data_IF_474733987884
#
_entry.id   IF_474733987884
#
_cell.length_a   1.000
_cell.length_b   1.000
_cell.length_c   1.000
_cell.angle_alpha   90.00
_cell.angle_beta   90.00
_cell.angle_gamma   90.00
#
_symmetry.space_group_name_H-M   'P 1'
#
loop_
_entity.id
_entity.type
_entity.pdbx_description
1 polymer ?
#
# COMPACT_ATOMS: atom_id res chain seq x y z
N UNK A 1 39.48 -3.93 58.99
CA UNK A 1 40.09 -2.88 58.77
C UNK A 1 40.71 -2.43 58.25
N UNK A 2 40.50 -0.16 58.82
CA UNK A 2 41.00 0.14 57.53
C UNK A 2 42.00 -0.05 56.28
N UNK A 3 42.12 0.31 55.28
CA UNK A 3 41.49 2.08 54.63
C UNK A 3 42.81 2.85 54.21
N UNK A 4 42.01 2.81 52.97
CA UNK A 4 43.63 3.36 51.84
C UNK A 4 43.53 4.65 51.56
N UNK A 5 44.80 4.51 52.00
CA UNK A 5 45.26 5.86 50.92
C UNK A 5 44.83 6.32 49.68
N UNK A 6 44.77 7.94 49.36
CA UNK A 6 45.71 9.01 49.66
C UNK A 6 45.85 9.62 48.32
N UNK A 7 46.09 11.13 48.69
CA UNK A 7 46.04 12.22 47.64
C UNK A 7 47.78 11.99 47.23
N UNK A 8 47.43 12.74 45.79
CA UNK A 8 48.47 13.81 45.46
C UNK A 8 48.68 13.58 44.25
N UNK A 9 48.95 13.75 42.69
CA UNK A 9 48.44 15.35 41.73
C UNK A 9 50.32 15.43 41.26
N UNK A 10 50.04 15.49 40.50
CA UNK A 10 50.90 16.24 38.93
C UNK A 10 52.38 16.02 38.56
N UNK A 11 52.32 15.60 37.34
CA UNK A 11 53.65 16.48 36.26
C UNK A 11 53.32 15.66 35.29
N UNK A 12 52.40 17.17 34.30
CA UNK A 12 53.08 17.73 33.01
C UNK A 12 54.52 16.96 31.88
N UNK A 13 53.83 16.86 30.99
CA UNK A 13 54.77 16.96 29.66
C UNK A 13 54.00 17.42 28.72
N UNK A 14 54.55 18.86 27.96
CA UNK A 14 54.16 19.28 26.74
C UNK A 14 54.78 18.34 25.48
N UNK A 15 53.71 18.34 24.76
CA UNK A 15 53.71 17.86 23.40
C UNK A 15 53.14 18.72 22.32
N UNK A 16 54.08 19.53 21.37
CA UNK A 16 53.35 20.52 20.44
C UNK A 16 53.25 20.04 19.03
N UNK A 17 52.62 20.21 17.81
CA UNK A 17 52.37 19.56 16.70
C UNK A 17 51.19 19.00 16.54
N UNK A 18 50.18 19.01 15.36
CA UNK A 18 49.91 19.27 14.74
C UNK A 18 49.00 19.91 13.77
N UNK A 19 48.71 20.76 13.18
CA UNK A 19 47.64 21.66 12.38
C UNK A 19 47.20 20.39 11.98
N UNK A 20 45.66 20.63 12.01
CA UNK A 20 45.16 19.86 10.80
C UNK A 20 43.38 20.86 10.99
N UNK A 21 43.18 21.34 9.85
CA UNK A 21 42.10 22.06 9.63
C UNK A 21 41.10 21.04 9.84
N UNK A 22 39.86 20.95 10.99
CA UNK A 22 38.83 20.85 10.56
C UNK A 22 37.72 21.26 10.32
N UNK A 23 38.07 21.41 8.86
CA UNK A 23 36.87 21.61 8.18
C UNK A 23 35.98 21.63 8.40
N UNK A 24 34.42 22.07 8.82
CA UNK A 24 33.23 22.13 9.23
C UNK A 24 32.91 22.05 8.14
N UNK A 25 32.77 20.28 7.02
CA UNK A 25 31.84 20.39 5.96
C UNK A 25 30.27 20.91 6.46
N UNK A 26 29.59 21.34 5.61
CA UNK A 26 28.25 22.10 5.97
C UNK A 26 27.74 20.53 5.98
N UNK A 27 27.09 19.96 6.92
CA UNK A 27 26.04 18.65 7.31
C UNK A 27 24.83 19.30 6.16
N UNK A 28 25.58 18.46 4.49
CA UNK A 28 24.33 18.54 3.64
C UNK A 28 22.93 18.08 4.47
N UNK A 29 22.11 18.82 4.55
CA UNK A 29 20.75 18.43 5.60
C UNK A 29 20.35 17.49 4.17
N UNK A 30 20.19 16.39 4.05
CA UNK A 30 19.27 15.61 3.43
C UNK A 30 17.75 16.07 3.17
N UNK A 31 18.13 16.73 1.82
CA UNK A 31 16.46 16.91 1.42
C UNK A 31 15.61 16.05 1.54
N UNK A 32 14.84 16.38 2.84
CA UNK A 32 13.49 15.37 2.87
C UNK A 32 12.67 15.51 1.26
N UNK A 33 13.15 14.40 0.50
CA UNK A 33 12.09 14.01 -0.46
C UNK A 33 10.41 13.93 -0.14
N UNK A 34 9.79 15.04 -0.18
CA UNK A 34 8.35 15.25 -0.12
C UNK A 34 7.89 13.39 -0.91
N UNK A 35 6.79 13.04 -0.28
CA UNK A 35 6.07 11.48 -0.31
C UNK A 35 5.44 11.95 -1.66
N UNK A 36 5.84 11.66 -2.72
CA UNK A 36 4.95 11.59 -3.77
C UNK A 36 3.58 10.59 -3.01
N UNK A 37 2.72 11.54 -3.71
CA UNK A 37 1.09 11.34 -3.51
C UNK A 37 0.61 10.51 -4.89
N UNK A 38 0.18 9.67 -4.77
CA UNK A 38 -0.49 9.03 -5.91
C UNK A 38 -1.81 9.18 -5.92
N UNK A 39 -2.47 9.87 -7.33
CA UNK A 39 -3.97 10.64 -7.19
C UNK A 39 -4.38 8.86 -7.27
N UNK A 40 -5.46 8.54 -6.62
CA UNK A 40 -5.92 6.98 -6.99
C UNK A 40 -7.30 7.27 -7.72
N UNK A 41 -7.78 8.46 -8.58
CA UNK A 41 -8.77 8.89 -8.86
C UNK A 41 -8.34 8.68 -10.62
N UNK A 42 -7.39 8.20 -10.72
CA UNK A 42 -6.62 7.78 -12.16
C UNK A 42 -6.94 6.64 -12.80
N UNK A 43 -6.85 5.79 -11.60
CA UNK A 43 -7.09 4.28 -11.43
C UNK A 43 -8.38 4.21 -11.95
N UNK A 44 -8.72 3.63 -13.56
CA UNK A 44 -10.13 3.22 -13.62
C UNK A 44 -10.75 2.36 -13.13
N UNK A 45 -12.29 2.34 -12.60
CA UNK A 45 -13.19 1.64 -11.75
C UNK A 45 -13.26 -0.35 -12.47
N UNK A 46 -12.48 -0.86 -11.92
CA UNK A 46 -13.13 -1.89 -12.19
C UNK A 46 -14.49 -2.69 -13.15
N UNK A 47 -14.44 -3.12 -14.44
CA UNK A 47 -16.16 -3.72 -14.38
C UNK A 47 -16.40 -5.07 -13.67
N UNK A 48 -17.44 -5.35 -13.28
CA UNK A 48 -18.02 -6.71 -13.36
C UNK A 48 -17.40 -7.76 -14.26
N UNK A 49 -16.92 -8.81 -13.21
CA UNK A 49 -16.87 -10.38 -13.89
C UNK A 49 -17.66 -11.13 -14.73
N UNK A 50 -17.51 -11.04 -16.07
CA UNK A 50 -18.56 -12.26 -16.82
C UNK A 50 -19.57 -12.44 -16.14
N UNK A 51 -20.62 -12.52 -17.05
CA UNK A 51 -21.82 -13.92 -15.82
C UNK A 51 -22.11 -12.67 -14.54
N UNK A 52 -21.20 -11.68 -14.43
CA UNK A 52 -22.25 -10.91 -12.89
C UNK A 52 -23.38 -10.53 -13.41
N UNK A 53 -24.46 -10.15 -12.98
CA UNK A 53 -26.15 -9.62 -13.65
C UNK A 53 -25.58 -8.14 -13.16
N UNK A 54 -26.36 -7.31 -13.68
CA UNK A 54 -26.09 -6.44 -13.14
C UNK A 54 -26.95 -5.78 -11.85
N UNK A 55 -28.20 -6.50 -11.55
CA UNK A 55 -28.48 -6.84 -10.00
C UNK A 55 -27.85 -6.81 -8.88
N UNK A 56 -26.82 -8.51 -9.84
CA UNK A 56 -26.03 -8.45 -8.32
C UNK A 56 -24.68 -7.51 -8.43
N UNK A 57 -24.45 -7.08 -9.25
CA UNK A 57 -23.13 -5.77 -9.88
C UNK A 57 -23.70 -5.09 -8.88
N UNK A 58 -25.00 -3.93 -8.61
CA UNK A 58 -25.43 -3.37 -7.95
C UNK A 58 -25.19 -3.52 -6.59
N UNK A 59 -26.22 -4.91 -6.26
CA UNK A 59 -25.91 -5.24 -4.83
C UNK A 59 -24.28 -5.72 -4.11
N UNK A 60 -23.62 -5.52 -4.73
CA UNK A 60 -22.40 -5.66 -4.66
C UNK A 60 -21.70 -4.43 -4.04
N UNK A 61 -21.62 -3.46 -4.87
CA UNK A 61 -21.54 -1.78 -4.85
C UNK A 61 -22.20 -1.56 -3.20
N UNK A 62 -23.70 -1.71 -3.32
CA UNK A 62 -24.27 -1.16 -1.90
C UNK A 62 -23.51 -1.51 -0.79
N UNK A 63 -23.26 -3.19 -0.75
CA UNK A 63 -22.55 -3.75 0.26
C UNK A 63 -21.53 -2.78 0.83
N UNK A 64 -20.77 -2.98 -0.38
CA UNK A 64 -19.42 -2.13 -0.50
C UNK A 64 -19.17 -0.96 0.37
N UNK A 65 -20.57 0.10 -0.20
CA UNK A 65 -21.03 1.39 0.35
C UNK A 65 -21.11 1.34 2.46
N UNK A 66 -21.91 0.45 2.40
CA UNK A 66 -22.62 0.38 3.77
C UNK A 66 -21.52 -0.10 4.09
N UNK A 67 -20.37 -0.81 4.15
CA UNK A 67 -19.50 -1.65 4.64
C UNK A 67 -18.52 -0.77 4.73
N UNK A 68 -18.12 0.69 3.94
CA UNK A 68 -17.10 1.59 4.33
C UNK A 68 -17.79 2.70 5.12
N UNK A 69 -19.22 2.44 5.44
CA UNK A 69 -20.04 4.05 5.82
C UNK A 69 -19.85 4.22 7.60
N UNK A 70 -18.82 5.16 8.21
CA UNK A 70 -19.06 5.30 9.15
C UNK A 70 -20.48 5.11 10.06
N UNK A 71 -20.16 4.60 10.93
CA UNK A 71 -19.03 4.36 12.56
C UNK A 71 -18.71 3.10 11.69
N UNK A 72 -17.57 2.78 11.01
CA UNK A 72 -16.71 1.34 10.47
C UNK A 72 -16.95 0.54 11.91
N UNK A 73 -17.44 -0.72 12.35
CA UNK A 73 -17.32 -1.23 13.26
C UNK A 73 -18.09 -2.85 13.08
N UNK A 74 -18.82 -3.44 14.64
CA UNK A 74 -18.88 -4.44 14.38
C UNK A 74 -20.72 -4.87 13.62
N UNK A 75 -21.24 -3.56 12.95
CA UNK A 75 -22.62 -3.61 12.31
C UNK A 75 -21.77 -3.67 11.28
N UNK A 76 -20.64 -3.06 10.42
CA UNK A 76 -20.24 -3.27 8.85
C UNK A 76 -20.06 -4.74 8.58
N UNK A 77 -19.20 -5.68 9.98
CA UNK A 77 -18.66 -7.15 9.53
C UNK A 77 -19.96 -8.03 8.27
N UNK A 78 -21.29 -7.77 8.72
CA UNK A 78 -21.99 -8.86 7.91
C UNK A 78 -22.15 -8.26 6.47
N UNK A 79 -21.64 -7.20 6.24
CA UNK A 79 -21.87 -6.31 4.42
C UNK A 79 -20.35 -6.92 4.25
N UNK A 80 -19.44 -7.00 5.27
CA UNK A 80 -17.71 -7.89 4.56
C UNK A 80 -18.28 -9.06 4.45
N UNK A 81 -18.65 -10.12 5.14
CA UNK A 81 -19.11 -11.30 5.17
C UNK A 81 -19.72 -11.71 4.04
N UNK A 82 -20.88 -10.98 3.54
CA UNK A 82 -21.78 -10.74 2.15
C UNK A 82 -20.63 -11.09 0.83
N UNK A 83 -19.75 -9.86 1.28
CA UNK A 83 -19.56 -9.98 -0.46
C UNK A 83 -18.38 -11.27 -0.20
N UNK A 84 -17.54 -11.56 0.92
CA UNK A 84 -16.89 -12.84 0.76
C UNK A 84 -17.76 -14.12 0.20
N UNK A 85 -19.30 -13.96 0.29
CA UNK A 85 -19.76 -15.22 -0.36
C UNK A 85 -19.70 -15.04 -1.18
N UNK A 86 -19.89 -13.75 -2.28
CA UNK A 86 -19.98 -14.05 -3.52
C UNK A 86 -18.01 -14.32 -4.51
N UNK A 87 -17.32 -14.49 -3.25
CA UNK A 87 -16.01 -14.79 -3.47
C UNK A 87 -15.65 -13.85 -4.56
N UNK A 88 -14.62 -14.56 -5.73
CA UNK A 88 -13.73 -13.24 -6.52
C UNK A 88 -14.30 -12.35 -7.24
N UNK A 89 -16.35 -12.73 -7.29
CA UNK A 89 -16.80 -11.70 -8.06
C UNK A 89 -16.69 -10.54 -7.82
N UNK A 90 -16.93 -10.09 -5.88
CA UNK A 90 -16.96 -9.08 -5.46
C UNK A 90 -15.64 -8.35 -5.47
N UNK A 91 -14.52 -8.89 -5.90
CA UNK A 91 -13.38 -8.18 -5.78
C UNK A 91 -13.30 -6.44 -6.40
N UNK A 92 -13.60 -6.38 -7.73
CA UNK A 92 -13.80 -5.43 -8.50
C UNK A 92 -14.82 -4.47 -7.83
N UNK A 93 -15.75 -4.63 -6.79
CA UNK A 93 -16.50 -4.08 -5.48
C UNK A 93 -15.56 -3.34 -5.13
N UNK A 94 -14.78 -4.24 -4.33
CA UNK A 94 -13.80 -3.79 -3.23
C UNK A 94 -13.27 -3.18 -3.70
N UNK A 95 -11.96 -3.45 -4.42
CA UNK A 95 -11.10 -2.57 -4.75
C UNK A 95 -11.26 -0.83 -5.30
N UNK A 96 -13.02 -1.02 -6.03
CA UNK A 96 -13.41 -0.06 -6.74
C UNK A 96 -13.69 0.80 -5.10
N UNK A 97 -14.12 0.35 -4.10
CA UNK A 97 -14.60 1.05 -2.60
C UNK A 97 -13.13 1.30 -1.80
N UNK A 98 -11.63 0.12 -2.26
CA UNK A 98 -10.70 0.57 -1.86
C UNK A 98 -10.15 2.37 -2.17
N UNK A 99 -10.31 2.20 -3.30
CA UNK A 99 -9.51 3.28 -4.16
C UNK A 99 -9.99 4.78 -3.81
N UNK A 100 -11.47 4.71 -3.13
CA UNK A 100 -12.06 5.84 -2.63
C UNK A 100 -12.10 5.94 -1.19
N UNK A 101 -11.41 5.70 -0.32
CA UNK A 101 -10.68 6.30 0.90
C UNK A 101 -10.05 7.30 1.00
N UNK A 102 -10.31 7.96 1.86
CA UNK A 102 -9.42 9.12 2.48
C UNK A 102 -8.36 8.82 3.60
N UNK A 103 -7.45 8.66 2.93
CA UNK A 103 -5.99 8.03 3.77
C UNK A 103 -5.53 8.76 4.44
N UNK A 104 -5.89 10.13 4.27
CA UNK A 104 -5.07 11.03 5.27
C UNK A 104 -5.97 11.13 6.44
N UNK A 105 -6.90 10.73 6.81
CA UNK A 105 -7.74 10.24 8.19
C UNK A 105 -7.68 9.12 8.84
N UNK A 106 -7.69 9.13 9.89
CA UNK A 106 -7.73 8.11 11.18
C UNK A 106 -8.57 6.78 10.85
N UNK A 107 -10.00 7.42 10.47
CA UNK A 107 -11.03 6.44 10.08
C UNK A 107 -10.93 6.02 8.56
N UNK A 108 -10.15 6.41 7.58
CA UNK A 108 -10.13 6.01 6.12
C UNK A 108 -8.81 5.39 6.30
N UNK A 109 -7.82 4.89 7.34
CA UNK A 109 -6.77 4.61 7.61
C UNK A 109 -7.09 2.93 7.96
N UNK A 110 -8.00 3.20 8.90
CA UNK A 110 -8.17 1.67 9.43
C UNK A 110 -9.60 1.51 8.97
N UNK A 111 -10.23 1.82 7.91
CA UNK A 111 -11.36 0.92 6.95
C UNK A 111 -10.13 0.35 5.79
N UNK A 112 -9.34 0.95 5.73
CA UNK A 112 -8.19 0.45 4.74
C UNK A 112 -7.83 -0.73 5.02
N UNK A 113 -7.08 -0.74 5.98
CA UNK A 113 -6.34 -1.98 6.84
C UNK A 113 -7.86 -3.51 6.97
N UNK A 114 -8.93 -2.89 7.30
CA UNK A 114 -10.02 -3.99 7.05
C UNK A 114 -10.31 -4.20 5.37
N UNK A 115 -10.14 -3.65 4.88
CA UNK A 115 -10.92 -4.16 3.61
C UNK A 115 -9.37 -4.53 2.27
N UNK A 116 -8.50 -4.48 3.34
CA UNK A 116 -6.65 -5.45 2.85
C UNK A 116 -7.33 -6.38 3.50
N UNK A 117 -7.95 -6.54 4.96
CA UNK A 117 -7.88 -8.03 5.66
C UNK A 117 -8.94 -8.37 4.69
N UNK A 118 -9.84 -7.97 4.80
CA UNK A 118 -11.35 -8.86 3.80
C UNK A 118 -10.83 -9.22 2.55
N UNK A 119 -9.50 -8.44 1.92
CA UNK A 119 -9.29 -9.23 0.51
C UNK A 119 -8.91 -10.10 0.42
N UNK A 120 -7.79 -10.72 1.42
CA UNK A 120 -6.81 -11.31 2.13
C UNK A 120 -7.74 -12.86 2.70
N UNK A 121 -9.36 -12.46 3.35
CA UNK A 121 -9.73 -13.83 3.32
C UNK A 121 -10.54 -13.95 1.77
N UNK A 122 -10.98 -13.44 1.54
CA UNK A 122 -11.50 -13.84 0.01
C UNK A 122 -10.68 -14.33 -0.76
N UNK A 123 -9.25 -14.69 -0.49
CA UNK A 123 -8.23 -15.02 -1.20
C UNK A 123 -7.89 -16.72 -0.66
N UNK A 124 -8.42 -16.43 0.80
CA UNK A 124 -8.89 -18.28 0.82
C UNK A 124 -7.57 -18.88 1.30
N UNK A 125 -6.41 -19.25 1.37
CA UNK A 125 -5.33 -19.54 1.33
C UNK A 125 -3.99 -19.14 0.81
N UNK A 126 -4.34 -17.93 0.76
CA UNK A 126 -2.62 -17.07 -0.09
C UNK A 126 -2.63 -15.70 0.97
N UNK A 127 -1.09 -16.15 1.39
CA UNK A 127 0.06 -15.70 1.77
C UNK A 127 0.58 -14.19 1.64
N UNK A 128 -0.74 -13.59 0.71
CA UNK A 128 -0.36 -12.04 0.09
C UNK A 128 -0.54 -11.10 1.26
N UNK A 129 0.49 -10.23 1.11
CA UNK A 129 0.59 -9.45 1.82
C UNK A 129 1.42 -8.03 1.35
N UNK A 130 0.48 -6.86 1.10
CA UNK A 130 1.29 -6.07 0.83
C UNK A 130 2.11 -4.94 1.62
N UNK A 131 1.53 -5.52 3.20
CA UNK A 131 1.63 -4.71 4.34
C UNK A 131 0.87 -3.19 4.20
N UNK A 132 0.69 -2.72 5.14
CA UNK A 132 -0.18 -1.78 5.77
C UNK A 132 0.35 -0.87 6.70
N UNK A 133 0.16 0.23 6.62
CA UNK A 133 0.45 1.67 7.56
C UNK A 133 -0.50 2.04 8.58
N UNK A 134 -0.53 1.82 9.63
CA UNK A 134 -1.92 2.03 10.30
C UNK A 134 -2.17 3.51 10.89
N UNK A 135 -0.78 4.75 10.45
CA UNK A 135 -0.82 5.85 10.80
C UNK A 135 -1.28 6.61 9.56
N UNK A 136 -1.58 8.14 9.93
CA UNK A 136 -1.74 9.10 8.82
C UNK A 136 -0.51 10.30 8.79
N UNK A 137 0.58 9.86 8.79
CA UNK A 137 1.77 10.49 8.59
C UNK A 137 2.14 10.20 7.20
N UNK A 138 2.65 11.64 6.30
CA UNK A 138 2.60 11.69 4.83
C UNK A 138 3.57 10.51 3.79
N UNK A 139 4.06 10.00 4.56
CA UNK A 139 5.02 8.90 3.97
C UNK A 139 4.16 7.93 4.29
N UNK A 140 3.30 6.94 5.21
CA UNK A 140 2.38 6.21 5.38
C UNK A 140 1.18 6.28 4.67
N UNK A 141 0.73 7.78 4.45
CA UNK A 141 -0.47 7.61 3.39
C UNK A 141 -0.13 7.43 2.00
N UNK A 142 1.15 7.94 1.76
CA UNK A 142 1.79 7.72 0.15
C UNK A 142 2.01 6.56 0.35
N UNK A 143 2.44 5.61 1.48
CA UNK A 143 2.56 4.33 1.46
C UNK A 143 1.56 3.19 0.92
N UNK A 144 0.49 3.67 1.79
CA UNK A 144 -0.51 3.23 1.60
C UNK A 144 -1.52 3.19 0.11
N UNK A 145 -1.15 4.20 -0.70
CA UNK A 145 -2.21 4.87 -1.64
C UNK A 145 -0.73 3.46 -2.50
N UNK A 146 0.37 3.76 -2.59
CA UNK A 146 0.70 2.49 -3.59
C UNK A 146 0.49 0.79 -3.04
N UNK A 147 0.11 0.73 -1.98
CA UNK A 147 -1.14 -1.04 -1.58
C UNK A 147 -1.95 -1.14 -2.26
N UNK A 148 -2.87 0.46 -2.46
CA UNK A 148 -4.14 0.08 -3.12
C UNK A 148 -3.78 -0.20 -4.60
N UNK A 149 -2.52 0.52 -5.00
CA UNK A 149 -2.15 0.27 -6.76
C UNK A 149 -1.65 -0.61 -7.02
N UNK A 150 -1.03 -1.56 -5.82
CA UNK A 150 -0.59 -2.93 -6.14
C UNK A 150 -1.67 -3.96 -6.01
N UNK A 151 -2.22 -3.69 -5.37
CA UNK A 151 -4.11 -4.43 -5.49
C UNK A 151 -4.81 -4.70 -6.59
N UNK A 152 -5.14 -3.48 -6.95
CA UNK A 152 -5.61 -3.13 -8.42
C UNK A 152 -4.33 -4.27 -9.78
N UNK A 153 -2.97 -3.54 -10.12
CA UNK A 153 -2.13 -4.17 -10.66
C UNK A 153 -1.85 -6.24 -10.03
N UNK A 154 -1.89 -6.37 -8.68
CA UNK A 154 -2.57 -7.19 -8.89
C UNK A 154 -3.64 -8.40 -9.37
N UNK A 155 -5.17 -7.32 -9.29
CA UNK A 155 -6.03 -8.44 -10.03
C UNK A 155 -5.99 -8.03 -12.01
N UNK A 156 -5.10 -7.10 -12.20
CA UNK A 156 -5.32 -7.02 -14.11
C UNK A 156 -4.10 -8.27 -13.98
N UNK A 157 -3.39 -9.03 -13.46
CA UNK A 157 -2.57 -9.99 -13.54
C UNK A 157 -3.10 -11.28 -13.52
N UNK A 158 -3.85 -11.47 -11.92
CA UNK A 158 -3.93 -12.83 -11.84
C UNK A 158 -5.64 -13.03 -11.76
N UNK A 159 -6.67 -12.03 -12.21
CA UNK A 159 -8.22 -12.27 -12.08
C UNK A 159 -9.05 -13.18 -11.02
N UNK A 160 -9.36 -14.36 -12.22
CA UNK A 160 -10.06 -15.46 -10.76
C UNK A 160 -8.79 -16.43 -10.91
N UNK A 161 -7.71 -15.92 -11.39
CA UNK A 161 -6.66 -17.18 -11.23
C UNK A 161 -5.92 -17.63 -10.66
N UNK A 162 -6.49 -18.81 -9.37
CA UNK A 162 -6.03 -19.31 -7.99
C UNK A 162 -4.42 -19.75 -8.37
N UNK A 163 -3.78 -19.86 -9.65
CA UNK A 163 -2.53 -20.19 -9.69
C UNK A 163 -1.28 -18.50 -9.40
N UNK A 164 -2.01 -17.96 -10.59
CA UNK A 164 -1.68 -16.61 -10.10
C UNK A 164 -1.35 -15.75 -8.88
N UNK A 165 -2.43 -16.09 -8.00
CA UNK A 165 -2.67 -15.59 -6.90
C UNK A 165 -1.56 -15.95 -5.97
N UNK A 166 -1.44 -17.46 -6.36
CA UNK A 166 -0.32 -18.27 -5.02
C UNK A 166 1.05 -18.19 -5.77
N UNK A 167 1.73 -17.42 -6.75
CA UNK A 167 2.70 -16.52 -7.24
C UNK A 167 3.16 -15.80 -6.73
N UNK A 168 1.86 -14.68 -6.89
CA UNK A 168 1.86 -13.46 -6.25
C UNK A 168 1.75 -13.26 -4.52
N UNK A 169 1.93 -14.49 -3.76
CA UNK A 169 1.91 -14.91 -2.32
C UNK A 169 3.42 -15.14 -2.17
N UNK A 170 3.60 -15.94 -2.48
CA UNK A 170 5.38 -16.48 -2.38
C UNK A 170 6.20 -15.43 -2.87
N UNK A 171 6.09 -14.37 -3.65
CA UNK A 171 6.49 -13.24 -3.87
C UNK A 171 6.54 -11.96 -2.65
N UNK A 172 5.03 -12.40 -1.83
CA UNK A 172 5.01 -11.44 -1.39
C UNK A 172 4.62 -9.69 -2.26
N UNK A 173 4.27 -9.90 -3.22
CA UNK A 173 4.31 -9.23 -4.10
C UNK A 173 4.02 -9.38 -5.71
N UNK A 174 3.57 -8.32 -6.66
CA UNK A 174 4.18 -9.04 -7.97
C UNK A 174 4.84 -9.15 -8.79
N UNK A 175 5.34 -10.49 -8.94
CA UNK A 175 6.73 -10.83 -9.58
C UNK A 175 6.91 -9.80 -11.06
N UNK A 176 8.31 -9.49 -10.60
CA UNK A 176 9.08 -8.56 -12.12
C UNK A 176 7.96 -9.21 -13.71
N UNK A 177 8.12 -10.75 -13.58
CA UNK A 177 8.15 -11.06 -15.18
C UNK A 177 6.75 -11.78 -15.30
N UNK A 178 5.60 -10.77 -14.12
CA UNK A 178 4.35 -11.04 -13.87
C UNK A 178 3.44 -9.92 -14.50
N UNK A 179 4.02 -8.61 -13.87
CA UNK A 179 3.76 -7.26 -14.26
C UNK A 179 3.62 -6.93 -15.77
N UNK A 180 2.45 -6.98 -16.16
CA UNK A 180 2.58 -6.29 -17.56
C UNK A 180 2.94 -4.90 -17.59
N UNK A 181 3.80 -4.71 -18.60
CA UNK A 181 4.49 -3.45 -18.93
C UNK A 181 3.37 -2.66 -19.64
N UNK A 182 3.29 -1.77 -18.27
CA UNK A 182 1.67 -1.28 -19.10
C UNK A 182 1.89 0.42 -20.26
N UNK A 183 1.15 -0.17 -20.79
CA UNK A 183 1.01 0.11 -22.30
C UNK A 183 1.50 1.08 -22.56
N UNK A 184 3.03 1.78 -22.50
CA UNK A 184 3.21 3.03 -22.94
C UNK A 184 2.34 4.33 -22.95
N UNK A 185 1.66 4.83 -22.62
CA UNK A 185 0.70 6.39 -22.83
C UNK A 185 1.66 6.82 -24.19
N UNK A 186 1.08 6.73 -25.27
CA UNK A 186 1.63 7.07 -26.28
C UNK A 186 1.85 6.49 -27.56
N UNK A 187 1.34 5.16 -28.09
CA UNK A 187 1.26 4.78 -29.31
C UNK A 187 0.38 5.07 -29.97
N UNK A 188 0.44 6.44 -30.76
CA UNK A 188 -0.49 6.49 -32.03
C UNK A 188 -0.20 6.17 -32.75
N UNK A 189 -1.80 4.73 -33.13
CA UNK A 189 -1.49 4.19 -34.20
C UNK A 189 -2.57 5.20 -34.94
N UNK A 190 -1.98 6.37 -35.92
CA UNK A 190 -2.70 6.73 -36.93
C UNK A 190 -2.66 5.95 -38.21
N UNK A 191 -3.63 5.01 -37.79
CA UNK A 191 -4.28 4.72 -39.10
C UNK A 191 -4.43 5.39 -40.50
N UNK A 192 -3.79 5.59 -41.10
CA UNK A 192 -4.27 6.65 -42.46
C UNK A 192 -4.88 5.28 -43.34
N UNK A 193 -6.25 5.21 -43.16
CA UNK A 193 -7.20 4.86 -44.46
C UNK A 193 -7.16 6.24 -45.26
N UNK A 194 -6.16 5.98 -46.51
CA UNK A 194 -6.67 6.54 -47.80
C UNK A 194 -6.76 5.52 -48.98
N UNK A 195 -7.75 5.71 -49.21
CA UNK A 195 -8.12 4.93 -50.54
C UNK A 195 -7.91 6.01 -51.28
#
# INVERSE_FOLDING_TARGET
>A
MLGGVGAVVVLLALGYFVMGDSEEAPSAAAAEVAPAYLDLSRIPDLKPLEGTSAELWTSMNELMARYTTPPFGPTSVPFGDRLMIQGKRSFPAILNGFKRLDLTTAHGVQVGWKIQTLLLQGLSGHDVNFSWHKETRPEDVAFNQRVIEQWFQAWEVAGEDDEIWKEIAKHKGIPPGLAKSAPAAGADTSEKSDM
#
